data_IF_257696328650
#
_entry.id   IF_257696328650
#
_cell.length_a   1.000
_cell.length_b   1.000
_cell.length_c   1.000
_cell.angle_alpha   90.00
_cell.angle_beta   90.00
_cell.angle_gamma   90.00
#
_symmetry.space_group_name_H-M   'P 1'
#
loop_
_entity.id
_entity.type
_entity.pdbx_description
1 polymer ?
#
# COMPACT_ATOMS: atom_id res chain seq x y z
N UNK A 1 -2.73 18.05 -14.50
CA UNK A 1 -2.86 17.76 -15.69
C UNK A 1 -4.02 17.51 -16.10
N UNK A 2 -4.84 16.79 -15.45
CA UNK A 2 -6.63 16.30 -15.34
C UNK A 2 -6.98 17.58 -14.78
N UNK A 3 -7.07 18.36 -13.76
CA UNK A 3 -7.72 19.26 -13.47
C UNK A 3 -7.13 20.60 -14.88
N UNK A 4 -6.05 20.92 -15.25
CA UNK A 4 -5.97 21.60 -15.95
C UNK A 4 -6.28 21.14 -17.48
N UNK A 5 -7.40 20.45 -17.97
CA UNK A 5 -7.52 19.61 -19.19
C UNK A 5 -6.55 19.52 -20.11
N UNK A 6 -5.42 18.69 -19.81
CA UNK A 6 -4.05 18.75 -20.70
C UNK A 6 -4.23 17.09 -20.99
N UNK A 7 -4.58 16.10 -20.04
CA UNK A 7 -5.09 14.89 -20.36
C UNK A 7 -6.66 14.54 -20.22
N UNK A 8 -7.24 13.52 -20.54
CA UNK A 8 -8.40 12.97 -20.64
C UNK A 8 -8.81 12.54 -19.19
N UNK A 9 -7.61 11.29 -18.89
CA UNK A 9 -7.80 10.57 -17.46
C UNK A 9 -6.68 10.40 -17.07
N UNK A 10 -6.72 10.08 -15.57
CA UNK A 10 -5.92 9.53 -14.60
C UNK A 10 -5.64 8.63 -13.88
N UNK A 11 -4.99 8.09 -13.00
CA UNK A 11 -5.02 6.69 -12.41
C UNK A 11 -4.62 7.56 -10.80
N UNK A 12 -5.03 7.43 -9.51
CA UNK A 12 -4.60 7.78 -8.64
C UNK A 12 -5.25 6.69 -7.50
N UNK A 13 -4.48 7.18 -6.19
CA UNK A 13 -5.52 6.28 -4.86
C UNK A 13 -6.45 6.30 -4.59
N UNK A 14 -7.45 5.56 -4.19
CA UNK A 14 -8.77 6.39 -3.39
C UNK A 14 -7.90 6.77 -2.02
N UNK A 15 -7.10 6.68 -1.49
CA UNK A 15 -6.83 7.71 -0.68
C UNK A 15 -6.76 9.55 -0.76
N UNK A 16 -5.46 9.19 -1.68
CA UNK A 16 -5.33 10.48 -2.41
C UNK A 16 -6.35 11.91 -3.25
N UNK A 17 -7.32 10.73 -3.71
CA UNK A 17 -8.52 11.27 -4.31
C UNK A 17 -9.72 12.08 -3.05
N UNK A 18 -9.53 11.30 -2.13
CA UNK A 18 -10.13 11.78 -1.16
C UNK A 18 -9.62 12.83 -0.03
N UNK A 19 -8.69 13.02 -0.29
CA UNK A 19 -7.37 14.18 0.26
C UNK A 19 -7.71 15.86 -0.53
N UNK A 20 -8.00 15.25 -1.62
CA UNK A 20 -8.22 16.26 -2.89
C UNK A 20 -9.80 17.49 -2.19
N UNK A 21 -9.13 19.08 -2.72
CA UNK A 21 -10.14 19.87 -2.16
C UNK A 21 -11.67 19.47 -3.02
N UNK A 22 -12.72 19.88 -2.03
CA UNK A 22 -14.10 19.58 -2.72
C UNK A 22 -14.40 20.15 -4.00
N UNK A 23 -13.82 21.26 -4.30
CA UNK A 23 -14.00 21.76 -5.44
C UNK A 23 -13.44 21.71 -6.75
N UNK A 24 -12.45 20.31 -6.63
CA UNK A 24 -11.54 19.63 -7.44
C UNK A 24 -12.43 18.16 -7.25
N UNK A 25 -12.91 17.70 -6.49
CA UNK A 25 -13.20 16.44 -6.00
C UNK A 25 -14.47 16.52 -7.65
N UNK A 26 -15.20 17.72 -7.19
CA UNK A 26 -16.77 18.16 -7.72
C UNK A 26 -16.71 18.22 -9.17
N UNK A 27 -15.06 18.58 -9.64
CA UNK A 27 -15.33 18.25 -11.22
C UNK A 27 -14.98 16.75 -11.87
N UNK A 28 -14.44 16.06 -10.99
CA UNK A 28 -13.99 15.11 -11.61
C UNK A 28 -15.07 13.72 -11.24
N UNK A 29 -14.92 12.48 -12.31
CA UNK A 29 -15.15 11.62 -12.18
C UNK A 29 -14.97 10.29 -11.99
N UNK A 30 -15.03 9.60 -11.28
CA UNK A 30 -14.59 7.91 -11.05
C UNK A 30 -14.78 7.25 -12.41
N UNK A 31 -14.12 6.97 -13.46
CA UNK A 31 -14.71 6.66 -14.42
C UNK A 31 -14.50 4.62 -13.98
N UNK A 32 -13.62 4.42 -13.27
CA UNK A 32 -13.20 2.66 -12.50
C UNK A 32 -12.04 2.89 -11.86
N UNK A 33 -12.90 1.78 -10.76
CA UNK A 33 -11.69 1.36 -10.05
C UNK A 33 -10.76 -0.02 -9.77
N UNK A 34 -9.92 -0.18 -9.55
CA UNK A 34 -9.23 -1.69 -9.41
C UNK A 34 -9.71 -2.05 -8.34
N UNK A 35 -9.17 -3.42 -8.16
CA UNK A 35 -9.59 -4.16 -7.00
C UNK A 35 -8.22 -3.85 -5.58
N UNK A 36 -8.50 -4.25 -4.57
CA UNK A 36 -7.44 -3.69 -3.61
C UNK A 36 -6.82 -4.53 -3.25
N UNK A 37 -5.61 -3.73 -2.61
CA UNK A 37 -4.37 -5.05 -2.63
C UNK A 37 -3.84 -4.03 -0.75
N UNK A 38 -3.32 -4.83 -0.18
CA UNK A 38 -2.50 -4.71 1.05
C UNK A 38 -2.02 -2.86 0.63
N UNK A 39 -2.49 -1.93 1.32
CA UNK A 39 -1.42 -0.56 1.52
C UNK A 39 -0.27 -0.42 1.60
N UNK A 40 0.03 -1.35 2.65
CA UNK A 40 1.16 -1.47 3.21
C UNK A 40 1.99 -2.99 3.65
N UNK A 41 3.00 -3.26 3.41
CA UNK A 41 3.82 -4.69 4.11
C UNK A 41 5.34 -4.35 4.55
N UNK A 42 5.02 -4.83 5.65
CA UNK A 42 6.32 -4.96 6.42
C UNK A 42 7.31 -6.07 5.81
N UNK A 43 8.30 -5.95 5.39
CA UNK A 43 9.62 -6.56 4.64
C UNK A 43 10.58 -7.05 5.93
N UNK A 44 11.35 -8.50 6.04
CA UNK A 44 12.24 -8.26 6.70
C UNK A 44 13.41 -9.07 5.81
N UNK A 45 14.92 -8.58 6.18
CA UNK A 45 15.96 -9.58 5.16
C UNK A 45 15.81 -11.02 5.30
N UNK A 46 16.18 -11.56 4.36
CA UNK A 46 15.90 -13.20 4.69
C UNK A 46 16.94 -13.75 5.65
N UNK A 47 17.81 -13.62 6.05
CA UNK A 47 19.10 -13.51 7.15
C UNK A 47 18.60 -13.32 8.30
N UNK A 48 17.54 -12.27 8.76
CA UNK A 48 17.18 -12.23 10.06
C UNK A 48 16.76 -13.31 11.16
N UNK A 49 17.38 -13.10 12.04
CA UNK A 49 17.13 -14.44 13.15
C UNK A 49 15.78 -14.66 13.31
N UNK A 50 15.31 -15.81 13.15
CA UNK A 50 13.63 -16.19 13.27
C UNK A 50 13.12 -15.22 14.85
N UNK A 51 13.85 -15.51 15.95
CA UNK A 51 13.76 -15.17 17.00
C UNK A 51 13.44 -14.00 17.26
N UNK A 52 14.47 -12.85 16.24
CA UNK A 52 14.11 -11.45 15.65
C UNK A 52 12.76 -11.25 15.43
N UNK A 53 12.93 -11.80 14.29
CA UNK A 53 11.79 -11.62 13.43
C UNK A 53 10.25 -12.02 14.04
N UNK A 54 9.99 -12.98 15.31
CA UNK A 54 9.05 -13.15 16.54
C UNK A 54 9.11 -12.38 17.12
N UNK A 55 9.48 -11.87 17.72
CA UNK A 55 9.76 -10.62 18.73
C UNK A 55 9.44 -9.25 17.77
N UNK A 56 9.86 -8.97 16.64
CA UNK A 56 9.39 -7.75 16.00
C UNK A 56 8.06 -7.60 15.95
N UNK A 57 7.50 -9.10 15.06
CA UNK A 57 6.08 -9.06 14.40
C UNK A 57 5.16 -8.82 15.90
N UNK A 58 5.19 -9.57 17.11
CA UNK A 58 4.49 -9.17 18.25
C UNK A 58 4.74 -8.33 18.62
N UNK A 59 5.58 -7.29 18.82
CA UNK A 59 5.93 -5.87 19.44
C UNK A 59 4.58 -5.15 17.91
N UNK A 60 4.79 -5.16 16.63
CA UNK A 60 4.51 -4.43 15.95
C UNK A 60 2.81 -4.37 15.75
N UNK A 61 2.15 -6.00 15.99
CA UNK A 61 0.87 -6.15 16.12
C UNK A 61 0.27 -5.38 17.62
N UNK A 62 1.29 -4.96 18.26
CA UNK A 62 0.56 -4.37 19.53
C UNK A 62 0.86 -2.77 19.75
N UNK A 63 1.48 -2.72 18.70
CA UNK A 63 1.71 -0.78 19.02
C UNK A 63 0.48 -0.24 18.87
N UNK A 64 -0.48 -0.33 18.21
CA UNK A 64 -1.62 0.42 18.33
C UNK A 64 -2.40 0.24 19.52
N UNK A 65 -2.01 -0.65 20.63
CA UNK A 65 -2.31 -0.67 22.51
C UNK A 65 -1.21 -0.06 23.14
N UNK A 66 -0.12 0.39 22.40
CA UNK A 66 0.93 0.46 23.08
C UNK A 66 1.22 2.49 23.21
N UNK A 67 1.45 3.07 23.90
CA UNK A 67 1.28 4.86 24.06
C UNK A 67 1.72 4.94 23.13
N UNK A 68 3.30 4.85 23.39
CA UNK A 68 4.44 5.15 22.62
C UNK A 68 4.62 4.20 20.78
N UNK A 69 4.01 3.14 21.14
CA UNK A 69 3.20 2.19 19.57
C UNK A 69 2.97 3.18 18.95
N UNK A 70 1.48 4.07 19.85
CA UNK A 70 0.40 4.85 18.88
C UNK A 70 1.46 6.49 18.07
N UNK A 71 2.12 6.83 19.04
CA UNK A 71 2.81 7.74 18.51
C UNK A 71 3.78 7.24 17.19
N UNK A 72 4.60 6.33 17.27
CA UNK A 72 5.53 6.08 16.18
C UNK A 72 4.74 5.32 14.91
N UNK A 73 3.11 5.26 14.93
CA UNK A 73 2.44 4.75 14.29
C UNK A 73 1.87 5.90 13.59
N UNK A 74 1.40 6.66 13.96
CA UNK A 74 1.06 7.92 13.95
C UNK A 74 2.55 9.00 12.76
N UNK A 75 3.48 8.77 13.58
CA UNK A 75 4.35 9.35 12.49
C UNK A 75 4.21 8.34 11.29
N UNK A 76 4.55 7.46 10.98
CA UNK A 76 4.38 5.99 10.12
C UNK A 76 2.98 6.71 9.06
N UNK A 77 3.18 7.49 8.45
CA UNK A 77 2.23 7.82 7.47
C UNK A 77 0.58 7.91 8.14
N UNK A 78 0.39 7.89 9.16
CA UNK A 78 -0.66 8.20 10.15
C UNK A 78 -1.36 6.52 9.82
N UNK A 79 -0.70 6.15 10.58
CA UNK A 79 -0.69 4.62 10.51
C UNK A 79 -1.50 3.85 11.57
N UNK A 80 -2.92 3.21 11.53
CA UNK A 80 -3.63 3.16 12.68
C UNK A 80 -3.14 1.78 13.21
N UNK A 81 -2.68 1.07 12.66
CA UNK A 81 -2.90 -0.53 13.23
C UNK A 81 -1.41 -1.09 12.48
N UNK A 82 -0.81 -2.19 12.61
CA UNK A 82 -0.36 -3.15 11.69
C UNK A 82 -0.75 -4.58 12.12
N UNK A 83 -1.35 -5.09 10.50
CA UNK A 83 -1.95 -6.91 11.07
C UNK A 83 -1.69 -7.61 10.40
N UNK A 84 -2.19 -9.39 11.33
CA UNK A 84 -1.74 -10.18 10.28
C UNK A 84 -1.80 -10.26 9.06
N UNK A 85 -1.27 -10.45 7.89
CA UNK A 85 -1.59 -10.48 6.51
C UNK A 85 -2.82 -11.65 5.89
N UNK A 86 -3.88 -10.93 5.96
CA UNK A 86 -5.32 -12.12 5.55
C UNK A 86 -4.90 -13.33 4.91
N UNK A 87 -5.18 -14.64 4.40
CA UNK A 87 -4.61 -15.97 3.91
C UNK A 87 -5.29 -15.18 2.24
N UNK A 88 -4.66 -15.06 0.96
CA UNK A 88 -5.19 -14.71 0.20
C UNK A 88 -4.85 -12.79 -0.65
N UNK A 89 -4.11 -12.22 0.64
CA UNK A 89 -4.15 -10.88 0.02
C UNK A 89 -3.39 -10.78 -0.92
N UNK A 90 -2.22 -11.61 -1.06
CA UNK A 90 -1.56 -11.59 -2.48
C UNK A 90 -1.76 -11.95 -3.65
N UNK A 91 -2.88 -12.72 -3.56
CA UNK A 91 -2.87 -13.39 -4.67
C UNK A 91 -3.53 -12.37 -5.94
N UNK A 92 -3.86 -11.51 -6.19
CA UNK A 92 -4.19 -10.52 -6.80
C UNK A 92 -2.48 -10.06 -7.35
N UNK A 93 -1.78 -9.57 -6.15
CA UNK A 93 -0.28 -9.31 -6.29
C UNK A 93 0.56 -10.59 -7.51
N UNK A 94 0.44 -11.61 -6.78
CA UNK A 94 0.90 -12.78 -7.90
C UNK A 94 0.21 -12.96 -9.18
N UNK A 95 -0.89 -12.68 -9.60
CA UNK A 95 -1.75 -12.53 -10.89
C UNK A 95 -1.02 -11.27 -11.46
N UNK A 96 -0.92 -9.83 -11.31
CA UNK A 96 -0.89 -9.51 -11.66
C UNK A 96 0.92 -9.31 -12.03
N UNK A 97 2.03 -9.78 -10.96
CA UNK A 97 3.58 -10.38 -11.24
C UNK A 97 3.76 -11.51 -12.45
N UNK A 98 2.43 -12.36 -12.86
CA UNK A 98 2.76 -13.23 -13.62
C UNK A 98 2.29 -12.58 -14.96
N UNK A 99 1.17 -11.62 -15.15
CA UNK A 99 1.40 -10.84 -16.21
C UNK A 99 2.44 -10.13 -16.69
N UNK A 100 2.64 -9.57 -16.04
CA UNK A 100 3.81 -8.62 -16.41
C UNK A 100 5.33 -9.36 -16.49
N UNK A 101 5.25 -10.01 -15.87
CA UNK A 101 6.55 -10.61 -16.00
C UNK A 101 6.55 -11.97 -17.70
N UNK A 102 5.24 -12.15 -18.14
CA UNK A 102 4.97 -12.99 -19.46
C UNK A 102 4.74 -12.12 -20.47
N UNK A 103 4.33 -11.15 -20.35
CA UNK A 103 3.97 -9.89 -21.25
C UNK A 103 5.28 -8.65 -21.47
N UNK A 104 6.10 -8.35 -20.76
CA UNK A 104 7.18 -7.40 -20.56
C UNK A 104 8.72 -8.25 -20.20
N UNK A 105 8.67 -9.66 -20.14
CA UNK A 105 10.02 -10.34 -19.74
C UNK A 105 10.38 -9.75 -18.11
N UNK A 106 11.43 -10.42 -17.76
CA UNK A 106 12.11 -9.66 -16.44
C UNK A 106 13.11 -8.86 -17.17
N UNK A 107 12.85 -7.55 -17.40
CA UNK A 107 13.33 -6.53 -17.44
C UNK A 107 13.46 -5.47 -16.30
N UNK A 108 13.73 -6.24 -15.12
CA UNK A 108 14.67 -5.59 -13.96
C UNK A 108 15.89 -5.72 -13.58
N UNK A 109 16.38 -4.64 -14.73
CA UNK A 109 17.98 -4.30 -14.13
C UNK A 109 17.16 -2.67 -13.26
N UNK A 110 17.92 -2.63 -12.35
CA UNK A 110 18.07 -1.51 -11.34
C UNK A 110 16.75 -1.89 -10.70
N UNK A 111 16.84 -2.37 -9.14
CA UNK A 111 17.10 -1.36 -7.92
C UNK A 111 17.95 -2.01 -7.19
#
# INVERSE_FOLDING_TARGET
MLVTDAVDAAATSTREFKELRPEIQDRLKIVGRTRSVPRLVISVRKDLDPKVVKALKEIMLNMDKDPDGKVALKKQQRTTKIDEIPPGSFQLLRDIEKFVFSHFGKQLDSW
#
